data_IF_856214134783
#
_entry.id   IF_856214134783
#
_cell.length_a   1.000
_cell.length_b   1.000
_cell.length_c   1.000
_cell.angle_alpha   90.00
_cell.angle_beta   90.00
_cell.angle_gamma   90.00
#
_symmetry.space_group_name_H-M   'P 1'
#
loop_
_entity.id
_entity.type
_entity.pdbx_description
1 polymer ?
#
# COMPACT_ATOMS: atom_id res chain seq x y z
N UNK A 1 -12.12 -51.91 2.75
CA UNK A 1 -13.10 -51.20 3.00
C UNK A 1 -13.15 -50.14 1.88
N UNK A 2 -14.74 -50.14 1.29
CA UNK A 2 -14.68 -49.59 0.38
C UNK A 2 -15.95 -48.42 0.51
N UNK A 3 -15.28 -46.94 0.03
CA UNK A 3 -15.54 -45.58 1.00
C UNK A 3 -16.31 -45.39 -0.04
N UNK A 4 -17.70 -45.04 0.93
CA UNK A 4 -18.95 -44.98 0.05
C UNK A 4 -18.66 -43.58 -1.17
N UNK A 5 -19.32 -43.24 -2.14
CA UNK A 5 -19.50 -42.65 -2.65
C UNK A 5 -19.53 -40.61 -2.10
N UNK A 6 -20.29 -41.17 -1.16
CA UNK A 6 -21.27 -39.52 -0.02
C UNK A 6 -19.74 -39.58 0.67
N UNK A 7 -18.53 -40.44 0.98
CA UNK A 7 -17.45 -40.05 1.90
C UNK A 7 -16.58 -39.67 0.62
N UNK A 8 -16.42 -40.09 -0.36
CA UNK A 8 -15.56 -38.97 -1.64
C UNK A 8 -15.85 -37.67 -1.60
N UNK A 9 -17.12 -37.64 -1.62
CA UNK A 9 -17.48 -36.26 -2.25
C UNK A 9 -17.52 -35.22 -0.49
N UNK A 10 -17.61 -35.67 0.25
CA UNK A 10 -16.94 -35.05 1.67
C UNK A 10 -15.36 -34.43 1.72
N UNK A 11 -14.40 -35.53 1.38
CA UNK A 11 -13.18 -35.74 1.56
C UNK A 11 -13.14 -34.50 0.32
N UNK A 12 -13.69 -34.62 -1.15
CA UNK A 12 -13.17 -33.57 -2.11
C UNK A 12 -13.60 -32.46 -1.94
N UNK A 13 -14.44 -31.78 -0.63
CA UNK A 13 -14.86 -30.93 -0.70
C UNK A 13 -14.26 -30.28 0.58
N UNK A 14 -13.48 -30.85 1.36
CA UNK A 14 -12.76 -30.82 2.51
C UNK A 14 -11.48 -30.39 2.00
N UNK A 15 -10.70 -30.94 1.14
CA UNK A 15 -9.08 -30.62 0.64
C UNK A 15 -9.77 -29.34 -0.34
N UNK A 16 -10.99 -29.09 -0.74
CA UNK A 16 -11.18 -27.44 -1.57
C UNK A 16 -10.89 -26.55 -0.72
N UNK A 17 -11.92 -27.18 0.17
CA UNK A 17 -12.08 -25.73 1.50
C UNK A 17 -10.58 -25.40 2.12
N UNK A 18 -9.37 -26.55 2.44
CA UNK A 18 -8.05 -26.18 2.87
C UNK A 18 -7.81 -25.54 1.43
N UNK A 19 -7.30 -25.95 0.40
CA UNK A 19 -6.39 -25.09 -0.23
C UNK A 19 -7.26 -23.58 -0.73
N UNK A 20 -8.47 -23.72 -0.37
CA UNK A 20 -8.79 -21.75 -0.36
C UNK A 20 -8.01 -20.48 0.52
N UNK A 21 -7.64 -21.53 1.30
CA UNK A 21 -6.83 -20.39 2.96
C UNK A 21 -5.46 -19.78 2.10
N UNK A 22 -4.82 -21.33 1.70
CA UNK A 22 -3.36 -20.79 1.77
C UNK A 22 -3.18 -19.59 0.49
N UNK A 23 -3.81 -19.17 -0.15
CA UNK A 23 -3.54 -18.10 -1.43
C UNK A 23 -4.04 -16.46 -0.17
N UNK A 24 -4.74 -16.61 0.21
CA UNK A 24 -4.86 -15.41 1.13
C UNK A 24 -3.84 -15.69 2.31
N UNK A 25 -3.34 -16.23 2.79
CA UNK A 25 -2.50 -16.07 3.54
C UNK A 25 -1.16 -15.59 2.84
N UNK A 26 -0.58 -16.13 2.14
CA UNK A 26 0.39 -15.50 1.05
C UNK A 26 0.72 -14.36 0.87
N UNK A 27 -0.75 -13.33 0.44
CA UNK A 27 -0.84 -11.69 -0.18
C UNK A 27 -0.59 -10.89 0.98
N UNK A 28 -0.91 -11.64 2.57
CA UNK A 28 -1.01 -10.96 3.87
C UNK A 28 0.57 -10.77 4.30
N UNK A 29 1.36 -12.00 3.93
CA UNK A 29 2.65 -12.12 4.39
C UNK A 29 3.79 -11.59 3.96
N UNK A 30 3.03 -10.78 2.54
CA UNK A 30 4.50 -10.52 1.82
C UNK A 30 4.17 -8.65 1.95
N UNK A 31 2.72 -8.09 2.12
CA UNK A 31 2.87 -7.23 2.79
C UNK A 31 2.53 -6.58 4.45
N UNK A 32 2.89 -7.41 4.95
CA UNK A 32 3.27 -7.49 6.56
C UNK A 32 4.94 -7.50 6.66
N UNK A 33 5.57 -8.09 5.85
CA UNK A 33 6.57 -8.03 5.68
C UNK A 33 7.40 -6.98 5.15
N UNK A 34 6.81 -6.31 4.12
CA UNK A 34 7.17 -4.82 3.61
C UNK A 34 7.33 -4.18 4.76
N UNK A 35 6.13 -4.34 5.54
CA UNK A 35 5.18 -3.05 6.31
C UNK A 35 6.55 -3.30 7.76
N UNK A 36 6.91 -4.11 8.36
CA UNK A 36 7.61 -4.46 8.81
C UNK A 36 9.18 -3.75 8.47
N UNK A 37 9.60 -4.34 7.31
CA UNK A 37 10.59 -3.69 6.91
C UNK A 37 10.78 -1.60 6.61
N UNK A 38 9.86 -1.55 6.30
CA UNK A 38 9.69 0.02 6.47
C UNK A 38 9.43 0.66 8.09
N UNK A 39 8.90 0.11 8.59
CA UNK A 39 9.00 0.33 10.01
C UNK A 39 10.37 0.72 10.60
N UNK A 40 11.35 -0.50 10.49
CA UNK A 40 12.84 -0.76 11.09
C UNK A 40 13.11 0.17 10.42
N UNK A 41 13.46 0.47 8.96
CA UNK A 41 14.09 1.05 7.93
C UNK A 41 13.63 2.84 8.37
N UNK A 42 13.04 3.28 8.86
CA UNK A 42 12.37 4.95 9.43
C UNK A 42 12.95 4.91 10.35
N UNK A 43 12.53 3.71 11.62
CA UNK A 43 12.98 3.95 12.79
C UNK A 43 14.43 4.23 13.06
N UNK A 44 15.36 3.34 11.57
CA UNK A 44 16.90 3.61 12.44
C UNK A 44 17.21 4.83 11.62
N UNK A 45 16.62 5.26 10.47
CA UNK A 45 16.86 6.51 10.12
C UNK A 45 16.86 7.81 10.57
N UNK A 46 15.34 8.01 11.04
CA UNK A 46 15.22 9.04 12.04
C UNK A 46 15.81 9.19 13.58
N UNK A 47 16.57 7.81 13.43
CA UNK A 47 17.40 7.73 15.38
C UNK A 47 15.70 8.10 16.30
N UNK A 48 14.85 7.15 15.64
CA UNK A 48 13.78 7.44 17.05
C UNK A 48 14.04 6.51 18.12
N UNK A 49 14.00 7.02 19.14
CA UNK A 49 13.88 6.77 20.58
C UNK A 49 13.06 6.08 21.19
N UNK A 50 12.61 5.09 22.20
CA UNK A 50 11.80 4.24 22.60
C UNK A 50 9.97 4.97 22.35
N UNK A 51 10.30 6.18 23.37
CA UNK A 51 9.48 7.06 23.39
C UNK A 51 8.77 8.19 22.38
N UNK A 52 9.82 8.16 21.57
CA UNK A 52 9.45 8.55 20.06
C UNK A 52 8.67 7.87 19.36
N UNK A 53 9.00 6.86 19.17
CA UNK A 53 8.18 5.64 18.69
C UNK A 53 7.44 5.05 18.94
N UNK A 54 6.82 5.29 19.97
CA UNK A 54 5.39 5.17 20.53
C UNK A 54 4.62 6.08 20.30
N UNK A 55 4.94 7.36 20.67
CA UNK A 55 4.06 8.16 19.78
C UNK A 55 4.43 8.57 18.27
N UNK A 56 4.77 7.96 17.66
CA UNK A 56 5.19 8.37 15.84
C UNK A 56 4.16 7.34 15.27
N UNK A 57 4.63 6.21 15.15
CA UNK A 57 3.90 5.08 14.71
C UNK A 57 2.00 5.09 14.86
N UNK A 58 2.11 5.20 15.86
CA UNK A 58 0.03 5.35 15.71
C UNK A 58 -0.26 6.59 14.54
N UNK A 59 0.16 8.00 14.53
CA UNK A 59 0.00 9.23 13.45
C UNK A 59 1.05 7.89 12.33
N UNK A 60 2.04 8.36 12.23
CA UNK A 60 2.35 7.70 10.72
C UNK A 60 1.60 6.46 10.26
N UNK A 61 1.11 5.87 10.63
CA UNK A 61 0.29 4.55 10.41
C UNK A 61 -1.06 4.59 9.91
N UNK A 62 -1.76 5.89 10.79
CA UNK A 62 -2.71 6.60 10.32
C UNK A 62 -2.89 7.11 9.02
N UNK A 63 -1.69 8.42 8.58
CA UNK A 63 -1.47 8.91 7.90
C UNK A 63 -1.39 7.92 6.41
N UNK A 64 -0.58 6.65 6.66
CA UNK A 64 0.23 5.66 5.77
C UNK A 64 -1.27 5.31 4.93
N UNK A 65 -2.53 4.96 6.44
CA UNK A 65 -3.68 4.32 5.63
C UNK A 65 -4.46 4.88 4.75
N UNK A 66 -4.53 6.55 5.21
CA UNK A 66 -5.10 7.74 4.60
C UNK A 66 -4.76 7.92 2.53
N UNK A 67 -3.48 8.19 3.07
CA UNK A 67 -2.33 8.02 1.92
C UNK A 67 -2.62 7.14 0.64
N UNK A 68 -2.79 6.08 1.17
CA UNK A 68 -3.02 4.98 0.62
C UNK A 68 -4.57 5.06 -0.38
N UNK A 69 -5.17 4.87 0.74
CA UNK A 69 -7.06 5.21 0.02
C UNK A 69 -6.67 6.16 -1.05
N UNK A 70 -6.16 7.49 -0.92
CA UNK A 70 -5.71 7.93 -1.83
C UNK A 70 -5.50 7.91 -3.00
N UNK A 71 -4.28 7.87 -3.02
CA UNK A 71 -3.20 7.69 -3.83
C UNK A 71 -3.42 6.51 -4.61
N UNK A 72 -4.04 4.76 -4.30
CA UNK A 72 -3.77 4.11 -4.97
C UNK A 72 -5.55 3.44 -5.08
N UNK A 73 -6.45 3.50 -4.12
CA UNK A 73 -7.67 3.32 -4.54
C UNK A 73 -8.11 4.48 -5.28
N UNK A 74 -8.46 5.43 -4.92
CA UNK A 74 -8.72 6.72 -6.24
C UNK A 74 -8.35 6.55 -7.38
N UNK A 75 -7.54 6.38 -7.36
CA UNK A 75 -6.72 6.33 -8.78
C UNK A 75 -6.92 5.19 -9.67
N UNK A 76 -7.03 3.87 -9.08
CA UNK A 76 -7.22 3.01 -9.15
C UNK A 76 -9.08 2.98 -9.74
N UNK A 77 -9.92 3.60 -8.84
CA UNK A 77 -11.15 3.97 -9.35
C UNK A 77 -11.54 4.68 -10.58
N UNK A 78 -10.52 5.88 -10.65
CA UNK A 78 -10.23 6.59 -11.73
C UNK A 78 -10.34 5.54 -12.94
N UNK A 79 -8.87 5.21 -13.00
CA UNK A 79 -8.71 4.29 -13.81
C UNK A 79 -9.61 3.27 -14.41
N UNK A 80 -10.56 2.97 -13.81
CA UNK A 80 -11.85 1.87 -13.93
C UNK A 80 -13.08 2.45 -14.63
N UNK A 81 -13.18 3.63 -14.40
CA UNK A 81 -14.12 4.44 -14.83
C UNK A 81 -13.62 4.82 -16.34
N UNK A 82 -12.49 4.95 -16.47
CA UNK A 82 -11.99 5.35 -17.96
C UNK A 82 -12.27 4.42 -18.84
N UNK A 83 -11.81 2.80 -18.31
CA UNK A 83 -11.64 1.90 -19.32
C UNK A 83 -13.16 1.45 -18.97
N UNK A 84 -14.07 1.54 -18.66
CA UNK A 84 -15.77 1.53 -18.71
C UNK A 84 -16.06 2.14 -19.87
N UNK A 85 -15.62 3.43 -19.71
CA UNK A 85 -15.64 4.38 -21.00
C UNK A 85 -15.55 4.16 -22.68
N UNK A 86 -14.26 2.62 -22.25
CA UNK A 86 -13.68 2.20 -23.52
C UNK A 86 -12.05 2.72 -23.51
N UNK A 87 -12.17 3.82 -22.81
CA UNK A 87 -10.36 4.25 -22.96
C UNK A 87 -10.53 5.98 -23.30
N UNK A 88 -9.20 6.43 -22.67
CA UNK A 88 -9.03 7.99 -22.96
C UNK A 88 -9.81 8.62 -24.35
N UNK A 89 -9.62 7.36 -25.69
CA UNK A 89 -10.21 7.97 -27.22
C UNK A 89 -11.61 8.29 -26.97
N UNK A 90 -12.78 7.19 -26.07
CA UNK A 90 -13.88 7.32 -26.14
C UNK A 90 -14.50 8.13 -24.83
N UNK A 91 -13.45 8.83 -24.15
CA UNK A 91 -14.09 9.50 -23.27
C UNK A 91 -14.85 10.72 -23.25
N UNK A 92 -15.57 11.12 -23.36
CA UNK A 92 -16.50 12.35 -23.92
C UNK A 92 -15.65 13.89 -22.54
N UNK A 93 -16.37 14.91 -23.29
CA UNK A 93 -15.11 16.37 -22.29
C UNK A 93 -15.79 16.45 -20.99
N UNK A 94 -17.22 16.09 -21.17
CA UNK A 94 -17.82 15.98 -20.05
C UNK A 94 -17.18 15.66 -18.76
N UNK A 95 -16.96 14.25 -19.15
CA UNK A 95 -17.09 13.20 -18.22
C UNK A 95 -15.15 13.37 -17.86
N UNK A 96 -14.40 13.40 -19.04
CA UNK A 96 -13.17 14.14 -18.86
C UNK A 96 -13.20 15.54 -17.50
N UNK A 97 -13.83 16.64 -18.25
CA UNK A 97 -13.89 17.50 -17.31
C UNK A 97 -14.27 17.13 -15.54
N UNK A 98 -15.13 16.01 -15.28
CA UNK A 98 -15.72 15.55 -14.37
C UNK A 98 -14.36 14.78 -13.57
N UNK A 99 -13.26 14.43 -14.10
CA UNK A 99 -12.59 13.32 -13.51
C UNK A 99 -11.52 14.14 -13.28
N UNK A 100 -11.30 15.00 -14.19
CA UNK A 100 -9.80 16.63 -13.86
C UNK A 100 -10.33 16.78 -12.50
N UNK A 101 -11.51 17.44 -12.23
CA UNK A 101 -11.90 17.75 -10.56
C UNK A 101 -11.76 16.49 -9.45
N UNK A 102 -12.20 15.61 -9.84
CA UNK A 102 -11.77 14.77 -8.73
C UNK A 102 -10.80 14.53 -8.52
N UNK A 103 -9.69 14.61 -9.62
CA UNK A 103 -8.19 14.45 -9.68
C UNK A 103 -7.50 15.81 -8.98
N UNK A 104 -7.98 16.81 -9.18
CA UNK A 104 -7.56 18.01 -7.90
C UNK A 104 -8.03 17.63 -6.81
N UNK A 105 -9.42 17.64 -6.68
CA UNK A 105 -9.52 17.33 -5.12
C UNK A 105 -9.38 16.21 -4.36
N UNK A 106 -8.87 15.12 -4.98
CA UNK A 106 -7.92 13.99 -4.87
C UNK A 106 -6.67 14.54 -4.41
N UNK A 107 -5.65 14.91 -5.55
CA UNK A 107 -4.33 15.67 -4.87
C UNK A 107 -4.44 16.88 -4.01
N UNK A 108 -5.70 17.94 -3.58
CA UNK A 108 -5.42 18.36 -2.74
C UNK A 108 -5.82 17.34 -1.32
N UNK A 109 -6.64 16.87 -1.38
CA UNK A 109 -6.76 15.86 0.07
C UNK A 109 -5.65 15.00 0.47
N UNK A 110 -4.42 14.46 -0.53
CA UNK A 110 -3.46 13.97 -0.26
C UNK A 110 -2.20 14.78 0.19
N UNK A 111 -2.51 16.29 -0.12
CA UNK A 111 -1.21 17.39 0.59
C UNK A 111 -2.34 17.74 1.95
N UNK A 112 -3.46 17.22 2.32
CA UNK A 112 -4.09 17.86 3.26
C UNK A 112 -3.11 17.08 4.35
N UNK A 113 -3.62 15.51 3.86
CA UNK A 113 -3.27 14.54 4.85
C UNK A 113 -1.88 14.85 5.50
N UNK A 114 -0.83 15.03 4.28
CA UNK A 114 0.32 14.89 4.67
C UNK A 114 0.79 16.37 5.90
N UNK A 115 0.02 17.54 5.39
CA UNK A 115 0.31 18.92 6.62
C UNK A 115 -0.18 18.15 7.84
N UNK A 116 -1.22 17.31 7.88
CA UNK A 116 -1.90 16.85 9.03
C UNK A 116 -1.02 15.74 9.76
N UNK A 117 -0.31 15.14 9.06
CA UNK A 117 0.95 14.57 9.52
C UNK A 117 1.92 15.36 9.97
N UNK A 118 2.94 16.61 9.32
CA UNK A 118 3.28 17.08 9.90
C UNK A 118 3.05 17.32 10.85
N UNK A 119 1.94 18.15 11.11
CA UNK A 119 1.17 18.77 12.59
C UNK A 119 1.27 18.09 13.40
N UNK A 120 0.71 17.17 13.54
CA UNK A 120 0.65 16.02 14.62
C UNK A 120 2.24 15.65 15.07
N UNK A 121 3.25 15.56 14.38
CA UNK A 121 4.55 14.96 14.37
C UNK A 121 5.40 16.27 15.42
N UNK A 122 4.46 17.07 14.96
CA UNK A 122 5.74 18.12 15.41
C UNK A 122 6.08 18.15 16.93
N UNK A 123 4.71 17.71 17.57
CA UNK A 123 4.58 17.47 18.98
C UNK A 123 5.28 15.67 19.45
N UNK A 124 5.66 15.24 18.75
CA UNK A 124 6.36 14.19 18.53
C UNK A 124 7.74 13.87 18.89
N UNK A 125 8.25 14.75 17.57
CA UNK A 125 9.40 14.62 17.34
C UNK A 125 9.86 16.05 16.53
N UNK A 126 11.08 16.26 16.58
CA UNK A 126 12.19 17.71 16.46
C UNK A 126 11.83 18.05 14.95
N UNK A 127 11.62 19.09 14.20
CA UNK A 127 11.36 19.77 12.67
C UNK A 127 12.63 18.62 12.00
N UNK A 128 13.77 18.76 12.17
CA UNK A 128 14.97 18.10 11.71
C UNK A 128 14.27 16.41 11.29
N UNK A 129 13.94 15.75 12.28
CA UNK A 129 12.97 14.36 11.91
C UNK A 129 12.02 13.99 11.04
N UNK A 130 11.51 15.34 10.77
CA UNK A 130 10.34 15.33 10.05
C UNK A 130 10.46 16.08 8.31
N UNK A 131 11.83 16.74 8.84
CA UNK A 131 12.26 16.51 6.84
C UNK A 131 13.00 15.45 6.73
N UNK A 132 13.87 14.83 7.63
CA UNK A 132 14.67 13.72 7.67
C UNK A 132 13.68 12.38 7.10
N UNK A 133 12.96 12.21 7.94
CA UNK A 133 11.20 11.11 7.40
C UNK A 133 10.90 11.74 6.15
N UNK A 134 10.54 12.93 4.82
CA UNK A 134 10.39 12.96 3.87
C UNK A 134 11.58 12.15 2.93
N UNK A 135 13.21 12.41 2.88
CA UNK A 135 14.24 11.72 2.70
C UNK A 135 13.95 10.26 2.84
N UNK A 136 13.69 10.14 3.90
CA UNK A 136 13.80 8.57 3.89
C UNK A 136 12.73 7.59 3.66
N UNK A 137 11.58 7.79 3.46
CA UNK A 137 10.25 7.53 2.42
C UNK A 137 10.51 7.73 0.96
N UNK A 138 11.65 8.48 0.31
CA UNK A 138 11.79 8.40 -1.20
C UNK A 138 12.78 7.62 -1.16
N UNK A 139 13.91 7.65 -0.36
CA UNK A 139 15.07 6.60 0.06
C UNK A 139 14.66 5.55 -0.15
N UNK A 140 13.05 4.96 0.98
CA UNK A 140 13.00 3.73 1.03
C UNK A 140 12.03 3.13 -0.20
N UNK A 141 11.21 4.20 -1.12
CA UNK A 141 11.06 3.61 -2.17
C UNK A 141 11.85 3.87 -3.58
N UNK A 142 12.73 4.07 -3.64
CA UNK A 142 13.59 4.18 -4.23
C UNK A 142 14.84 2.76 -4.24
N UNK A 143 15.04 2.53 -2.89
CA UNK A 143 15.55 0.80 -2.90
C UNK A 143 14.28 0.14 -3.04
N UNK A 144 13.74 0.12 -2.68
CA UNK A 144 11.99 -1.14 -3.27
C UNK A 144 12.38 -1.21 -4.98
N UNK A 145 12.50 -0.30 -5.54
CA UNK A 145 12.68 -0.68 -6.71
C UNK A 145 13.73 -0.95 -7.54
N UNK A 146 14.79 -0.72 -6.94
CA UNK A 146 16.22 -1.26 -7.08
C UNK A 146 16.18 -2.76 -7.31
N UNK A 147 15.24 -3.32 -5.68
CA UNK A 147 15.56 -4.42 -5.12
C UNK A 147 14.37 -4.88 -5.97
N UNK A 148 12.92 -4.87 -6.75
CA UNK A 148 12.48 -5.54 -7.72
C UNK A 148 13.22 -5.53 -8.80
N UNK A 149 14.08 -4.96 -9.44
CA UNK A 149 14.34 -4.97 -10.60
C UNK A 149 15.73 -5.88 -10.69
N UNK A 150 16.93 -5.89 -9.85
CA UNK A 150 17.50 -6.41 -9.64
C UNK A 150 16.80 -8.30 -8.98
N UNK A 151 16.01 -8.11 -8.67
CA UNK A 151 15.32 -9.35 -8.83
C UNK A 151 14.88 -10.24 -9.88
N UNK A 152 14.33 -9.40 -10.85
CA UNK A 152 13.36 -9.78 -11.96
C UNK A 152 14.58 -9.55 -12.82
N UNK A 153 16.00 -9.26 -13.21
CA UNK A 153 16.79 -9.82 -13.59
C UNK A 153 17.70 -10.54 -13.45
N UNK A 154 17.66 -11.21 -11.97
CA UNK A 154 17.93 -12.83 -11.90
C UNK A 154 16.99 -13.98 -12.26
N UNK A 155 16.01 -13.69 -11.89
CA UNK A 155 15.29 -14.65 -12.52
C UNK A 155 14.80 -14.70 -14.18
N UNK A 156 15.47 -13.84 -15.20
CA UNK A 156 15.26 -14.36 -16.40
C UNK A 156 16.72 -14.36 -16.68
N UNK A 157 17.70 -14.79 -15.97
CA UNK A 157 19.13 -15.59 -16.42
C UNK A 157 19.12 -16.77 -16.13
N UNK A 158 17.75 -17.36 -15.69
CA UNK A 158 17.93 -18.60 -14.76
C UNK A 158 16.67 -19.30 -16.12
#
# INVERSE_FOLDING_TARGET
>A
MKINIMQKLIYTLLVFFITLNIVVAQHHGKRERLKAYKTSYLTDQLDLSSKEAEKFWPIYNAYEKEYFQLKVNKMSEMRNIIKEQGGFEALSEDKANQLLIKLSKNEQAILDAKKTLYKKLKNVIPAKKILLLNKAEHDFNRKLLSDYRNKKHMNKNE
#
